data_IF_270991617264
#
_entry.id   IF_270991617264
#
_cell.length_a   1.000
_cell.length_b   1.000
_cell.length_c   1.000
_cell.angle_alpha   90.00
_cell.angle_beta   90.00
_cell.angle_gamma   90.00
#
_symmetry.space_group_name_H-M   'P 1'
#
loop_
_entity.id
_entity.type
_entity.pdbx_description
1 polymer ?
#
# COMPACT_ATOMS: atom_id res chain seq x y z
N UNK A 1 -6.58 11.55 -9.55
CA UNK A 1 -5.36 10.94 -9.56
C UNK A 1 -4.89 10.70 -11.14
N UNK A 2 -5.56 11.01 -12.76
CA UNK A 2 -4.80 10.92 -13.95
C UNK A 2 -4.39 11.73 -14.62
N UNK A 3 -3.61 12.91 -13.50
CA UNK A 3 -2.64 13.80 -14.15
C UNK A 3 -1.41 13.49 -13.67
N UNK A 4 -0.81 12.91 -12.80
CA UNK A 4 0.17 11.91 -12.72
C UNK A 4 1.03 11.06 -13.74
N UNK A 5 1.53 11.52 -14.35
CA UNK A 5 2.50 10.63 -14.99
C UNK A 5 3.23 9.46 -14.29
N UNK A 6 3.52 9.71 -12.99
CA UNK A 6 3.76 8.56 -11.80
C UNK A 6 2.96 7.68 -11.77
N UNK A 7 1.50 8.07 -12.15
CA UNK A 7 0.32 6.87 -11.64
C UNK A 7 0.35 6.02 -12.69
N UNK A 8 0.83 5.48 -13.85
CA UNK A 8 1.09 4.71 -14.83
C UNK A 8 2.20 3.86 -13.97
N UNK A 9 3.20 4.69 -14.03
CA UNK A 9 4.34 4.04 -13.69
C UNK A 9 4.21 3.06 -12.33
N UNK A 10 3.06 3.42 -11.13
CA UNK A 10 3.16 2.61 -10.26
C UNK A 10 2.24 1.73 -10.32
N UNK A 11 1.38 2.21 -11.52
CA UNK A 11 0.09 0.68 -11.86
C UNK A 11 0.94 -0.51 -12.84
N UNK A 12 2.07 0.24 -13.23
CA UNK A 12 2.85 -0.94 -14.25
C UNK A 12 3.78 -1.98 -12.38
N UNK A 13 4.38 -0.98 -11.46
CA UNK A 13 4.99 -1.64 -10.34
C UNK A 13 3.92 -2.33 -9.54
N UNK A 14 2.89 -2.18 -9.59
CA UNK A 14 1.84 -2.80 -8.71
C UNK A 14 1.45 -4.12 -9.66
N UNK A 15 1.23 -4.05 -11.16
CA UNK A 15 1.22 -5.01 -11.87
C UNK A 15 2.67 -6.40 -11.58
N UNK A 16 3.40 -5.87 -11.58
CA UNK A 16 4.90 -6.60 -11.56
C UNK A 16 5.02 -7.28 -10.09
N UNK A 17 4.21 -6.42 -8.90
CA UNK A 17 3.97 -7.11 -8.04
C UNK A 17 3.03 -7.85 -7.51
N UNK A 18 1.88 -8.03 -8.21
CA UNK A 18 1.29 -8.73 -8.15
C UNK A 18 1.86 -10.35 -9.02
N UNK A 19 2.42 -9.97 -10.15
CA UNK A 19 2.75 -11.58 -10.84
C UNK A 19 4.35 -11.94 -10.10
N UNK A 20 5.14 -11.25 -9.43
CA UNK A 20 6.31 -11.67 -8.78
C UNK A 20 6.65 -11.15 -7.62
N UNK A 21 6.09 -10.08 -6.93
CA UNK A 21 6.44 -9.74 -6.16
C UNK A 21 6.86 -10.56 -4.58
N UNK A 22 6.33 -11.83 -4.45
CA UNK A 22 7.23 -12.55 -3.32
C UNK A 22 8.40 -12.70 -3.35
N UNK A 23 9.34 -12.15 -4.45
CA UNK A 23 10.59 -12.73 -4.64
C UNK A 23 11.05 -11.46 -4.03
N UNK A 24 10.56 -9.87 -4.42
CA UNK A 24 11.07 -8.96 -3.93
C UNK A 24 11.07 -8.87 -2.08
N UNK A 25 9.63 -8.99 -1.72
CA UNK A 25 9.43 -9.63 -0.20
C UNK A 25 10.61 -10.02 0.48
N UNK A 26 10.78 -11.22 0.17
CA UNK A 26 11.68 -11.79 0.47
C UNK A 26 13.28 -10.98 0.44
N UNK A 27 13.60 -10.66 -0.74
CA UNK A 27 15.23 -10.18 -0.68
C UNK A 27 14.93 -8.50 0.35
N UNK A 28 13.75 -7.74 -0.06
CA UNK A 28 14.22 -6.27 0.15
C UNK A 28 13.17 -6.03 1.29
N UNK A 29 12.42 -6.68 1.59
CA UNK A 29 11.31 -6.57 3.01
C UNK A 29 11.16 -5.44 3.27
N UNK A 30 10.90 -4.45 2.57
CA UNK A 30 10.60 -3.02 2.85
C UNK A 30 9.52 -2.16 2.72
N UNK A 31 8.87 -0.78 3.53
CA UNK A 31 7.91 -0.01 2.40
C UNK A 31 8.46 1.45 2.14
N UNK A 32 8.51 1.93 1.17
CA UNK A 32 8.83 2.90 0.43
C UNK A 32 7.98 3.72 0.50
N UNK A 33 8.16 5.19 0.38
CA UNK A 33 7.23 6.35 0.10
C UNK A 33 8.16 7.12 -0.82
N UNK A 34 7.10 7.24 -1.86
CA UNK A 34 7.90 7.86 -3.07
C UNK A 34 6.80 9.84 -3.35
N UNK A 35 7.42 10.72 -2.62
CA UNK A 35 6.72 11.81 -2.82
C UNK A 35 7.17 12.41 -4.19
N UNK A 36 6.23 12.69 -4.37
CA UNK A 36 6.10 12.75 -5.85
C UNK A 36 5.96 14.23 -6.21
N UNK A 37 6.62 15.27 -6.63
CA UNK A 37 6.15 17.25 -6.86
C UNK A 37 5.83 17.06 -7.96
N UNK A 38 5.53 18.41 -9.03
CA UNK A 38 5.05 18.60 -9.82
C UNK A 38 4.16 17.99 -11.11
N UNK A 39 2.83 17.73 -10.17
CA UNK A 39 1.95 17.27 -10.63
C UNK A 39 0.55 18.13 -11.34
N UNK A 40 -0.01 17.95 -11.86
CA UNK A 40 -1.23 18.55 -12.16
C UNK A 40 -1.64 19.66 -11.05
N UNK A 41 -1.43 20.82 -12.12
CA UNK A 41 -1.40 22.51 -10.76
C UNK A 41 -0.66 22.46 -9.65
N UNK A 42 0.52 21.86 -10.02
CA UNK A 42 1.90 22.05 -9.08
C UNK A 42 1.63 21.22 -7.89
N UNK A 43 0.83 20.14 -7.73
CA UNK A 43 0.21 19.78 -6.80
C UNK A 43 0.97 18.49 -6.35
N UNK A 44 1.77 18.21 -5.17
CA UNK A 44 2.61 17.21 -4.76
C UNK A 44 1.52 16.44 -4.52
N UNK A 45 2.09 14.48 -4.34
CA UNK A 45 1.36 13.60 -3.90
C UNK A 45 2.28 12.43 -3.30
N UNK A 46 1.99 11.91 -2.51
CA UNK A 46 2.63 10.07 -2.20
C UNK A 46 2.15 9.17 -2.94
N UNK A 47 2.82 7.76 -3.02
CA UNK A 47 2.63 6.64 -3.28
C UNK A 47 3.63 5.50 -2.60
N UNK A 48 2.84 5.28 -1.99
CA UNK A 48 3.36 3.81 -0.92
C UNK A 48 3.86 2.40 -1.52
N UNK A 49 5.09 1.76 -1.68
CA UNK A 49 5.37 0.60 -2.69
C UNK A 49 5.41 -0.19 -1.24
N UNK A 50 4.80 -1.23 -0.84
CA UNK A 50 4.93 -2.21 0.32
C UNK A 50 5.51 -3.42 -1.10
N UNK A 51 6.99 -3.61 -0.47
CA UNK A 51 8.00 -4.97 -0.63
C UNK A 51 8.11 -5.72 0.61
N UNK A 52 7.48 -5.68 1.54
CA UNK A 52 7.23 -6.57 2.77
C UNK A 52 6.23 -7.52 3.29
N UNK A 53 5.00 -7.42 2.67
CA UNK A 53 3.91 -7.84 3.24
C UNK A 53 3.53 -8.50 1.78
N UNK A 54 2.94 -10.16 2.41
CA UNK A 54 2.11 -11.03 1.21
C UNK A 54 3.31 -10.90 -0.44
N UNK A 55 2.11 -10.44 -1.12
CA UNK A 55 3.21 -10.34 -2.67
C UNK A 55 3.50 -8.56 -2.97
N UNK A 56 3.48 -7.82 -1.69
CA UNK A 56 3.56 -6.58 -2.00
C UNK A 56 2.58 -6.12 -2.80
N UNK A 57 2.34 -4.47 -2.38
CA UNK A 57 1.64 -3.28 -3.37
C UNK A 57 1.62 -1.91 -3.89
N UNK A 58 1.27 -1.25 -4.75
CA UNK A 58 1.63 0.03 -4.76
C UNK A 58 0.59 0.51 -4.72
N UNK A 59 0.08 1.63 -3.69
CA UNK A 59 -1.11 2.87 -3.67
C UNK A 59 -0.45 3.70 -3.69
N UNK A 60 -1.94 4.67 -4.04
CA UNK A 60 -1.57 6.42 -3.52
C UNK A 60 -1.97 6.82 -2.20
N UNK A 61 -1.24 7.58 -1.52
CA UNK A 61 -1.47 7.90 -0.11
C UNK A 61 -3.46 8.68 -0.05
N UNK A 62 -4.18 8.40 0.53
CA UNK A 62 -5.31 8.35 0.79
C UNK A 62 -6.28 7.20 -0.32
N UNK A 63 -5.27 6.21 -1.13
CA UNK A 63 -6.33 5.36 -1.30
C UNK A 63 -7.26 4.53 -0.40
N UNK A 64 -6.43 4.45 0.82
CA UNK A 64 -7.43 4.17 1.97
C UNK A 64 -8.25 5.38 2.63
N UNK A 65 -9.46 5.29 1.68
CA UNK A 65 -10.67 5.92 2.52
C UNK A 65 -11.53 4.57 3.19
N UNK A 66 -11.30 4.68 4.14
CA UNK A 66 -12.22 4.26 5.42
C UNK A 66 -13.26 5.25 4.77
N UNK A 67 -13.94 4.57 4.02
CA UNK A 67 -15.45 4.94 3.71
C UNK A 67 -16.40 4.28 4.06
N UNK A 68 -16.14 2.85 5.00
CA UNK A 68 -16.43 2.62 6.00
C UNK A 68 -17.29 3.49 7.38
N UNK A 69 -18.24 2.84 8.16
CA UNK A 69 -17.82 3.21 9.72
C UNK A 69 -16.99 3.13 10.58
N UNK A 70 -16.86 4.10 11.29
CA UNK A 70 -15.51 3.69 12.18
C UNK A 70 -15.51 2.63 13.33
N UNK A 71 -16.77 2.46 13.82
CA UNK A 71 -16.97 1.13 14.05
C UNK A 71 -16.68 -0.30 13.20
N UNK A 72 -16.85 -0.53 12.37
CA UNK A 72 -16.23 -1.51 11.65
C UNK A 72 -14.45 -1.29 11.21
N UNK A 73 -14.17 -0.35 11.03
CA UNK A 73 -12.60 0.05 11.47
C UNK A 73 -11.80 -0.69 12.70
N UNK A 74 -12.57 -0.08 13.83
CA UNK A 74 -12.04 -0.77 15.07
C UNK A 74 -12.39 -1.96 15.52
N UNK A 75 -13.55 -2.60 14.73
CA UNK A 75 -13.54 -4.37 15.10
C UNK A 75 -12.33 -4.98 13.77
N UNK A 76 -11.96 -4.62 12.66
CA UNK A 76 -11.17 -4.96 11.90
C UNK A 76 -9.97 -5.09 12.70
N UNK A 77 -9.51 -4.29 14.12
CA UNK A 77 -8.41 -4.39 14.18
C UNK A 77 -8.18 -5.11 15.66
N UNK A 78 -9.36 -5.59 15.87
CA UNK A 78 -9.80 -6.55 16.95
C UNK A 78 -9.97 -7.84 16.65
N UNK A 79 -9.96 -8.15 15.40
CA UNK A 79 -9.93 -9.37 14.28
C UNK A 79 -8.21 -9.42 14.15
N UNK A 80 -7.64 -8.59 13.87
CA UNK A 80 -5.85 -8.57 13.66
C UNK A 80 -5.20 -8.81 15.00
N UNK A 81 -5.50 -8.10 16.19
CA UNK A 81 -4.93 -8.39 17.63
C UNK A 81 -5.75 -9.87 18.60
N UNK A 82 -6.40 -10.80 17.67
CA UNK A 82 -6.20 -12.23 18.59
C UNK A 82 -4.95 -12.57 18.37
N UNK A 83 -4.35 -12.47 19.75
CA UNK A 83 -2.75 -13.05 19.97
C UNK A 83 -3.34 -14.83 19.58
N UNK A 84 -2.46 -15.16 18.71
CA UNK A 84 -2.55 -16.86 18.82
C UNK A 84 -2.96 -17.18 20.02
N UNK A 85 -3.74 -18.34 20.92
CA UNK A 85 -3.99 -18.41 22.14
C UNK A 85 -3.06 -19.70 22.06
N UNK A 86 -1.83 -19.05 22.48
CA UNK A 86 -0.28 -19.71 22.80
C UNK A 86 -1.16 -21.33 24.52
N UNK A 87 -1.18 -22.17 23.85
CA UNK A 87 -1.85 -23.36 24.52
C UNK A 87 -0.55 -23.51 25.21
N UNK A 88 -0.71 -23.35 26.77
CA UNK A 88 0.07 -23.75 27.75
C UNK A 88 0.00 -25.54 28.15
#
# INVERSE_FOLDING_TARGET
MEGFKAHAVFQEINKKLQEEGEQFVKKIGGVFAFKVKDGPNGQEAVWYVDVKNGRGCAFFQGKLKITGNMGMAMKLQSLQLQPAKAKL
#
